data_IF_616364707948
#
_entry.id   IF_616364707948
#
_cell.length_a   1.000
_cell.length_b   1.000
_cell.length_c   1.000
_cell.angle_alpha   90.00
_cell.angle_beta   90.00
_cell.angle_gamma   90.00
#
_symmetry.space_group_name_H-M   'P 1'
#
loop_
_entity.id
_entity.type
_entity.pdbx_description
1 polymer ?
#
# COMPACT_ATOMS: atom_id res chain seq x y z
N UNK A 1 6.26 13.35 -1.53
CA UNK A 1 7.67 14.42 -2.70
C UNK A 1 6.60 15.22 -3.48
N UNK A 2 6.71 16.21 -3.52
CA UNK A 2 5.34 16.51 -4.75
C UNK A 2 6.24 16.64 -6.26
N UNK A 3 5.35 16.55 -7.48
CA UNK A 3 5.87 16.39 -8.52
C UNK A 3 6.33 17.75 -8.64
N UNK A 4 7.18 18.33 -9.76
CA UNK A 4 7.37 19.00 -10.59
C UNK A 4 7.31 19.37 -12.35
N UNK A 5 6.97 20.39 -12.45
CA UNK A 5 6.24 20.49 -14.20
C UNK A 5 7.36 19.42 -14.48
N UNK A 6 8.90 19.71 -14.60
CA UNK A 6 9.94 18.46 -15.61
C UNK A 6 10.03 17.07 -15.32
N UNK A 7 9.34 16.73 -13.84
CA UNK A 7 8.80 15.58 -13.51
C UNK A 7 8.06 15.08 -14.17
N UNK A 8 6.70 15.67 -15.21
CA UNK A 8 5.64 15.64 -15.46
C UNK A 8 5.99 15.18 -16.66
N UNK A 9 6.77 16.04 -17.64
CA UNK A 9 7.26 16.21 -19.22
C UNK A 9 7.78 15.25 -18.92
N UNK A 10 8.76 14.56 -18.49
CA UNK A 10 9.61 13.77 -18.27
C UNK A 10 9.06 12.28 -18.23
N UNK A 11 7.66 12.36 -16.94
CA UNK A 11 6.91 10.80 -17.35
C UNK A 11 6.20 10.86 -18.29
N UNK A 12 5.77 12.08 -18.95
CA UNK A 12 4.61 12.40 -19.92
C UNK A 12 5.35 11.43 -21.26
N UNK A 13 6.51 12.10 -21.29
CA UNK A 13 7.33 11.57 -22.35
C UNK A 13 7.01 12.58 -23.75
N UNK A 14 7.79 12.23 -24.99
CA UNK A 14 7.26 12.94 -26.39
C UNK A 14 5.88 12.83 -27.09
N UNK A 15 5.54 11.84 -26.45
CA UNK A 15 4.04 11.08 -26.89
C UNK A 15 3.27 10.99 -26.02
N UNK A 16 3.06 11.59 -24.62
CA UNK A 16 2.21 10.97 -23.64
C UNK A 16 0.90 11.93 -23.81
N UNK A 17 -0.05 11.78 -23.37
CA UNK A 17 -1.17 12.46 -22.64
C UNK A 17 -0.78 13.76 -21.83
N UNK A 18 -1.23 14.99 -22.37
CA UNK A 18 -0.69 16.27 -21.14
C UNK A 18 -1.49 15.90 -20.02
N UNK A 19 -0.88 16.27 -18.98
CA UNK A 19 -1.10 15.84 -17.65
C UNK A 19 -2.60 16.54 -17.77
N UNK A 20 -3.12 17.79 -17.49
CA UNK A 20 -4.18 18.24 -18.10
C UNK A 20 -5.67 17.23 -18.86
N UNK A 21 -4.53 16.52 -20.11
CA UNK A 21 -5.80 16.15 -21.01
C UNK A 21 -6.49 14.78 -20.56
N UNK A 22 -5.34 14.32 -19.67
CA UNK A 22 -5.04 13.14 -18.59
C UNK A 22 -6.08 12.86 -18.48
N UNK A 23 -6.36 14.19 -17.15
CA UNK A 23 -7.36 14.45 -15.81
C UNK A 23 -8.47 14.70 -16.36
N UNK A 24 -8.81 15.05 -17.43
CA UNK A 24 -9.89 15.38 -18.47
C UNK A 24 -10.59 13.78 -19.22
N UNK A 25 -10.03 13.50 -19.19
CA UNK A 25 -10.41 11.70 -19.72
C UNK A 25 -10.92 11.26 -18.68
N UNK A 26 -10.55 11.32 -17.59
CA UNK A 26 -10.83 10.40 -16.35
C UNK A 26 -12.46 11.15 -16.15
N UNK A 27 -12.17 12.55 -16.01
CA UNK A 27 -13.93 13.08 -15.64
C UNK A 27 -14.68 12.71 -17.12
N UNK A 28 -14.28 12.87 -17.65
CA UNK A 28 -15.30 12.24 -18.82
C UNK A 28 -15.83 10.72 -19.18
N UNK A 29 -14.86 9.93 -18.54
CA UNK A 29 -14.85 8.38 -18.41
C UNK A 29 -16.14 8.54 -16.94
N UNK A 30 -16.33 9.22 -16.05
CA UNK A 30 -17.16 9.41 -15.41
C UNK A 30 -18.04 9.49 -15.52
N UNK A 31 -18.28 10.19 -16.13
CA UNK A 31 -19.61 11.15 -16.75
C UNK A 31 -20.63 10.60 -17.94
N UNK A 32 -19.72 9.55 -18.66
CA UNK A 32 -19.79 8.56 -19.32
C UNK A 32 -20.77 7.43 -19.07
N UNK A 33 -19.88 6.41 -17.97
CA UNK A 33 -20.15 5.65 -17.90
C UNK A 33 -20.91 5.71 -17.33
N UNK A 34 -22.16 4.37 -17.28
CA UNK A 34 -22.60 3.74 -16.46
C UNK A 34 -22.44 2.20 -15.23
N UNK A 35 -20.90 2.15 -15.72
CA UNK A 35 -20.66 1.23 -14.11
C UNK A 35 -20.41 1.75 -13.48
N UNK A 36 -20.98 1.76 -12.01
CA UNK A 36 -20.50 2.27 -10.57
C UNK A 36 -19.24 1.90 -10.42
N UNK A 37 -18.75 0.46 -10.85
CA UNK A 37 -17.43 0.18 -10.41
C UNK A 37 -16.17 0.83 -11.52
N UNK A 38 -16.45 1.42 -12.74
CA UNK A 38 -15.71 2.41 -13.50
C UNK A 38 -15.93 3.87 -12.64
N UNK A 39 -17.02 4.51 -12.08
CA UNK A 39 -16.73 5.71 -11.43
C UNK A 39 -15.79 5.48 -10.36
N UNK A 40 -16.90 4.76 -9.45
CA UNK A 40 -15.22 4.37 -8.19
C UNK A 40 -13.92 4.16 -8.54
N UNK A 41 -13.64 4.03 -9.22
CA UNK A 41 -12.27 3.69 -9.87
C UNK A 41 -11.87 5.07 -10.49
N UNK A 42 -12.41 5.70 -10.79
CA UNK A 42 -12.23 7.64 -11.52
C UNK A 42 -11.89 8.11 -9.83
N UNK A 43 -12.85 8.07 -9.22
CA UNK A 43 -12.92 9.01 -8.23
C UNK A 43 -11.91 8.68 -7.46
N UNK A 44 -11.32 7.16 -7.10
CA UNK A 44 -9.50 6.91 -6.51
C UNK A 44 -8.99 7.57 -7.17
N UNK A 45 -8.94 7.23 -8.10
CA UNK A 45 -7.66 7.92 -9.35
C UNK A 45 -7.44 9.57 -8.87
N UNK A 46 -8.60 10.03 -9.10
CA UNK A 46 -9.15 11.92 -8.60
C UNK A 46 -8.42 12.02 -7.50
N UNK A 47 -8.83 11.08 -6.21
CA UNK A 47 -8.56 11.19 -4.90
C UNK A 47 -6.82 11.27 -5.06
N UNK A 48 -6.36 10.20 -5.32
CA UNK A 48 -4.96 10.48 -5.26
C UNK A 48 -4.23 11.18 -6.15
N UNK A 49 -4.64 11.30 -7.25
CA UNK A 49 -4.02 13.07 -7.89
C UNK A 49 -4.34 14.22 -7.40
N UNK A 50 -5.25 14.58 -6.36
CA UNK A 50 -5.41 15.71 -5.55
C UNK A 50 -3.86 15.62 -4.34
N UNK A 51 -3.69 14.31 -3.99
CA UNK A 51 -2.38 14.83 -3.19
C UNK A 51 -1.40 16.22 -3.66
N UNK A 52 -1.28 15.81 -4.92
CA UNK A 52 -0.02 16.92 -5.92
C UNK A 52 -0.49 18.09 -6.57
N UNK A 53 -0.17 19.11 -5.31
CA UNK A 53 -0.52 20.86 -5.84
C UNK A 53 -0.30 20.89 -7.19
N UNK A 54 0.64 20.23 -8.11
CA UNK A 54 0.74 20.76 -9.40
C UNK A 54 -0.44 19.93 -10.02
N UNK A 55 -1.35 19.34 -9.80
CA UNK A 55 -2.70 19.02 -10.48
C UNK A 55 -3.59 20.07 -9.58
N UNK A 56 -3.48 20.81 -8.58
CA UNK A 56 -4.65 22.03 -8.11
C UNK A 56 -5.47 22.71 -9.15
N UNK A 57 -5.03 23.53 -9.98
CA UNK A 57 -4.97 23.85 -11.30
C UNK A 57 -6.11 23.29 -12.31
N UNK A 58 -5.46 22.16 -12.58
CA UNK A 58 -6.25 21.57 -13.73
C UNK A 58 -7.59 21.08 -12.91
N UNK A 59 -7.93 20.71 -11.52
CA UNK A 59 -8.54 20.14 -10.92
C UNK A 59 -10.21 21.95 -10.80
N UNK A 60 -9.61 23.03 -10.45
CA UNK A 60 -10.42 23.62 -10.78
C UNK A 60 -10.88 23.75 -11.86
N UNK A 61 -9.88 24.19 -12.95
CA UNK A 61 -10.51 24.01 -14.63
C UNK A 61 -11.27 23.07 -14.60
N UNK A 62 -11.70 21.65 -14.58
CA UNK A 62 -11.86 20.63 -14.48
C UNK A 62 -12.93 20.62 -13.57
N UNK A 63 -13.52 21.30 -12.72
CA UNK A 63 -14.31 21.00 -11.64
C UNK A 63 -14.66 19.48 -11.02
N UNK A 64 -13.16 19.14 -10.55
CA UNK A 64 -13.20 17.87 -9.67
C UNK A 64 -13.70 18.03 -8.70
N UNK A 65 -13.76 19.51 -8.04
CA UNK A 65 -14.10 19.58 -6.28
C UNK A 65 -15.52 19.18 -6.24
N UNK A 66 -16.39 19.97 -7.28
CA UNK A 66 -17.69 19.50 -7.48
C UNK A 66 -18.30 18.64 -7.91
N UNK A 67 -17.40 17.78 -8.71
CA UNK A 67 -17.88 16.31 -8.52
C UNK A 67 -17.53 15.77 -7.59
N UNK A 68 -16.61 15.88 -6.32
CA UNK A 68 -16.18 15.11 -5.26
C UNK A 68 -17.70 15.65 -4.31
N UNK A 69 -17.56 16.76 -4.17
CA UNK A 69 -19.40 17.45 -3.70
C UNK A 69 -20.49 17.02 -3.78
N UNK A 70 -20.71 16.38 -4.99
CA UNK A 70 -22.08 15.72 -5.38
C UNK A 70 -22.10 14.45 -5.32
N UNK A 71 -21.05 13.81 -5.26
CA UNK A 71 -20.14 12.24 -5.36
C UNK A 71 -20.72 11.96 -3.33
N UNK A 72 -19.95 12.91 -2.68
CA UNK A 72 -20.55 12.95 -1.45
C UNK A 72 -22.40 12.85 -0.84
N UNK A 73 -23.29 13.67 -1.77
CA UNK A 73 -24.53 13.73 -1.33
C UNK A 73 -25.09 12.73 -2.30
N UNK A 74 -25.22 12.25 -3.55
CA UNK A 74 -25.58 11.64 -4.06
C UNK A 74 -25.30 10.16 -4.64
N UNK A 75 -23.76 10.07 -4.54
CA UNK A 75 -23.19 8.84 -4.44
C UNK A 75 -23.29 7.65 -3.48
N UNK A 76 -22.60 6.50 -4.04
CA UNK A 76 -22.91 5.39 -3.25
C UNK A 76 -21.98 5.54 -2.52
N UNK A 77 -22.11 4.86 -0.56
CA UNK A 77 -21.41 4.90 -0.12
C UNK A 77 -19.40 4.91 -0.25
N UNK A 78 -18.77 4.12 -1.03
CA UNK A 78 -17.93 3.87 -1.83
C UNK A 78 -17.44 5.32 -2.41
N UNK A 79 -18.38 5.76 -3.32
CA UNK A 79 -18.09 6.98 -3.66
C UNK A 79 -17.80 7.96 -3.30
N UNK A 80 -18.89 8.66 -1.96
CA UNK A 80 -18.67 9.42 -1.28
C UNK A 80 -17.68 9.35 -0.35
N UNK A 81 -16.82 7.97 -0.22
CA UNK A 81 -15.69 7.38 0.56
C UNK A 81 -14.31 8.40 -0.03
N UNK A 82 -14.32 7.74 -1.57
CA UNK A 82 -13.27 8.21 -2.54
C UNK A 82 -13.01 9.91 -2.43
N UNK A 83 -14.50 10.34 -2.38
CA UNK A 83 -14.98 11.88 -2.61
C UNK A 83 -14.19 12.44 -1.51
N UNK A 84 -14.22 12.02 -0.31
CA UNK A 84 -14.15 12.92 1.03
C UNK A 84 -12.38 12.65 0.63
N UNK A 85 -11.52 11.57 0.58
CA UNK A 85 -10.19 11.34 0.75
C UNK A 85 -9.70 13.00 -0.46
N UNK A 86 -10.38 12.53 -1.38
CA UNK A 86 -10.11 13.85 -2.80
C UNK A 86 -10.22 15.03 -2.20
N UNK A 87 -11.22 15.64 -1.37
CA UNK A 87 -11.58 16.76 -0.91
C UNK A 87 -10.33 17.21 0.18
N UNK A 88 -10.00 15.95 1.24
CA UNK A 88 -9.18 15.96 2.62
C UNK A 88 -7.75 16.48 2.28
N UNK A 89 -7.68 16.21 0.77
CA UNK A 89 -6.24 16.50 -0.04
C UNK A 89 -6.17 17.84 -0.07
N UNK A 90 -7.57 18.31 -1.26
CA UNK A 90 -7.73 19.35 -2.08
C UNK A 90 -7.72 20.87 -1.07
N UNK A 91 -8.00 20.78 -0.16
CA UNK A 91 -8.85 21.67 1.15
C UNK A 91 -7.56 21.78 2.22
N UNK A 92 -6.11 21.43 1.89
CA UNK A 92 -4.58 22.17 1.91
C UNK A 92 -4.81 23.16 1.32
N UNK A 93 -4.86 22.94 -0.28
CA UNK A 93 -4.41 24.83 -0.70
C UNK A 93 -5.65 25.61 -0.31
N UNK A 94 -5.06 27.30 -0.14
CA UNK A 94 -6.50 28.38 0.07
C UNK A 94 -7.10 28.17 -1.03
N UNK A 95 -6.75 28.36 -2.21
CA UNK A 95 -7.56 28.96 -2.95
C UNK A 95 -9.26 27.87 -3.29
N UNK A 96 -8.75 26.30 -3.33
CA UNK A 96 -9.93 25.05 -3.15
C UNK A 96 -10.76 24.84 -1.60
N UNK A 97 -9.89 25.01 -0.68
CA UNK A 97 -10.48 25.75 0.76
C UNK A 97 -11.51 26.78 0.59
N UNK A 98 -11.01 28.07 0.31
CA UNK A 98 -12.45 29.30 -0.07
C UNK A 98 -13.41 28.39 -0.91
N UNK A 99 -12.91 27.81 -2.12
CA UNK A 99 -14.06 27.37 -2.88
C UNK A 99 -15.17 26.24 -2.27
N UNK A 100 -14.43 25.07 -1.69
CA UNK A 100 -15.93 24.04 -1.24
C UNK A 100 -16.09 24.97 0.29
N UNK A 101 -15.82 25.82 0.73
CA UNK A 101 -16.46 26.89 1.78
C UNK A 101 -17.47 27.19 1.22
N UNK A 102 -17.38 28.38 0.35
CA UNK A 102 -18.22 28.79 -1.12
C UNK A 102 -19.38 27.73 -1.38
N UNK A 103 -19.06 26.33 -1.83
CA UNK A 103 -19.76 25.36 -2.29
C UNK A 103 -20.99 24.77 -0.73
N UNK A 104 -21.00 25.27 0.01
CA UNK A 104 -21.62 24.51 1.61
C UNK A 104 -20.94 23.73 1.98
N UNK A 105 -19.25 23.10 1.18
CA UNK A 105 -18.63 22.02 1.59
C UNK A 105 -18.36 21.68 3.22
N UNK A 106 -18.82 22.66 4.10
CA UNK A 106 -18.72 21.92 5.68
C UNK A 106 -20.36 20.88 6.15
N UNK A 107 -21.32 21.67 5.62
CA UNK A 107 -22.83 21.03 5.40
C UNK A 107 -22.16 19.55 4.72
N UNK A 108 -21.85 19.47 3.67
CA UNK A 108 -21.50 18.46 3.00
C UNK A 108 -20.98 17.33 3.86
N UNK A 109 -20.04 17.49 3.96
CA UNK A 109 -18.62 17.11 4.81
C UNK A 109 -19.07 16.46 6.56
N UNK A 110 -19.99 17.31 6.94
CA UNK A 110 -20.76 16.96 8.24
C UNK A 110 -21.48 15.89 8.31
N UNK A 111 -22.22 15.67 7.29
CA UNK A 111 -23.17 15.06 6.91
C UNK A 111 -22.59 13.35 6.79
N UNK A 112 -21.15 13.55 6.65
CA UNK A 112 -20.60 12.19 6.88
C UNK A 112 -19.97 11.77 7.79
N UNK A 113 -20.14 12.34 8.83
CA UNK A 113 -19.51 11.92 10.28
C UNK A 113 -20.42 11.25 10.94
N UNK A 114 -21.55 10.53 10.12
CA UNK A 114 -22.32 9.50 10.36
C UNK A 114 -22.38 8.12 9.98
N UNK A 115 -21.08 8.15 9.20
CA UNK A 115 -20.64 7.07 8.31
C UNK A 115 -20.09 6.10 8.83
N UNK A 116 -20.51 4.54 8.20
CA UNK A 116 -19.72 3.64 9.37
C UNK A 116 -18.31 3.31 9.22
N UNK A 117 -18.05 3.03 8.00
CA UNK A 117 -16.46 3.70 7.29
C UNK A 117 -15.73 4.07 7.86
N UNK A 118 -14.69 3.36 8.06
CA UNK A 118 -13.60 4.43 9.32
C UNK A 118 -12.60 5.54 8.59
N UNK A 119 -12.64 4.80 7.07
CA UNK A 119 -11.76 5.88 6.43
C UNK A 119 -12.07 7.14 6.06
N UNK A 120 -13.18 6.77 5.75
CA UNK A 120 -14.70 7.55 5.41
C UNK A 120 -14.47 9.04 6.81
N UNK A 121 -14.76 8.59 7.01
CA UNK A 121 -15.24 9.40 8.29
C UNK A 121 -13.99 9.77 9.20
N UNK A 122 -12.72 9.32 8.89
CA UNK A 122 -11.47 9.89 9.13
C UNK A 122 -11.15 11.24 8.69
N UNK A 123 -11.56 11.10 6.80
CA UNK A 123 -11.26 11.85 6.90
C UNK A 123 -12.21 13.37 6.27
N UNK A 124 -13.21 12.56 6.79
CA UNK A 124 -14.97 13.81 7.50
C UNK A 124 -14.44 14.45 8.46
N UNK A 125 -14.16 14.24 9.58
CA UNK A 125 -13.39 14.82 10.57
C UNK A 125 -12.04 15.60 10.62
N UNK A 126 -10.82 15.01 9.51
CA UNK A 126 -9.87 16.30 9.08
C UNK A 126 -9.89 17.45 7.99
N UNK A 127 -10.85 16.74 7.33
CA UNK A 127 -11.47 17.89 6.14
C UNK A 127 -11.98 19.28 7.28
N UNK A 128 -12.76 19.42 7.55
CA UNK A 128 -13.60 19.82 8.95
C UNK A 128 -12.51 20.52 9.33
N UNK A 129 -11.08 20.16 10.05
CA UNK A 129 -10.43 20.61 10.73
C UNK A 129 -9.98 21.14 9.66
N UNK A 130 -9.36 20.66 8.49
CA UNK A 130 -8.44 21.77 6.94
C UNK A 130 -9.45 23.11 7.07
N UNK A 131 -10.52 22.96 6.67
CA UNK A 131 -12.11 24.02 6.69
C UNK A 131 -11.99 25.31 7.60
N UNK A 132 -11.08 24.64 8.58
CA UNK A 132 -11.68 25.93 9.95
C UNK A 132 -10.73 27.44 9.22
N UNK A 133 -11.53 28.32 9.34
CA UNK A 133 -11.22 29.89 9.09
C UNK A 133 -11.81 30.36 10.09
N UNK A 134 -11.84 32.24 10.42
CA UNK A 134 -12.49 32.94 11.26
C UNK A 134 -13.57 32.55 10.82
N UNK A 135 -14.10 32.57 9.46
CA UNK A 135 -15.84 32.71 9.29
C UNK A 135 -16.16 31.55 9.28
N UNK A 136 -15.77 30.24 8.98
CA UNK A 136 -16.42 28.86 8.68
C UNK A 136 -16.10 28.53 10.07
N UNK A 137 -15.36 28.95 11.40
CA UNK A 137 -15.19 28.41 12.67
C UNK A 137 -16.74 27.86 13.11
N UNK A 138 -17.53 29.04 13.19
CA UNK A 138 -18.74 28.82 14.26
C UNK A 138 -19.44 28.10 13.44
N UNK A 139 -19.89 27.54 12.16
CA UNK A 139 -20.23 26.71 11.46
C UNK A 139 -19.73 25.39 12.23
N UNK A 140 -18.92 25.03 11.47
CA UNK A 140 -17.57 23.59 11.74
C UNK A 140 -18.10 23.37 13.62
N UNK A 141 -17.77 24.80 14.43
CA UNK A 141 -18.05 24.27 16.14
C UNK A 141 -19.38 24.22 16.28
N UNK A 142 -20.62 24.13 15.27
CA UNK A 142 -21.87 23.77 16.05
C UNK A 142 -21.97 22.75 17.26
N UNK A 143 -23.18 23.45 17.58
CA UNK A 143 -23.67 22.10 18.41
C UNK A 143 -23.35 20.58 17.85
N UNK A 144 -24.37 20.32 16.87
CA UNK A 144 -24.04 19.09 16.20
C UNK A 144 -23.36 18.62 15.76
N UNK A 145 -21.91 19.43 15.57
CA UNK A 145 -20.67 18.47 14.99
C UNK A 145 -19.86 18.06 16.62
N UNK A 146 -20.25 19.51 17.48
CA UNK A 146 -19.42 19.01 18.27
C UNK A 146 -20.01 17.67 19.46
N UNK A 147 -21.12 17.98 19.47
CA UNK A 147 -22.01 16.77 20.13
C UNK A 147 -21.57 15.26 19.45
N UNK A 148 -21.28 14.85 18.13
CA UNK A 148 -20.36 14.12 17.01
C UNK A 148 -19.44 13.91 17.97
N UNK A 149 -18.39 15.08 17.73
CA UNK A 149 -16.50 15.18 18.23
C UNK A 149 -16.54 14.36 19.52
N UNK A 150 -17.96 14.73 20.50
CA UNK A 150 -17.55 13.65 21.97
C UNK A 150 -17.78 12.39 21.83
N UNK A 151 -19.04 12.21 21.06
CA UNK A 151 -19.43 11.05 21.07
C UNK A 151 -18.03 9.92 20.10
N UNK A 152 -17.52 10.50 19.24
CA UNK A 152 -16.36 10.08 18.48
C UNK A 152 -14.99 9.69 19.64
N UNK A 153 -15.24 10.70 20.38
CA UNK A 153 -13.51 10.81 21.26
C UNK A 153 -13.51 9.72 22.43
N UNK A 154 -14.57 9.11 22.40
CA UNK A 154 -14.71 7.96 23.00
C UNK A 154 -15.10 6.41 22.17
N UNK A 155 -14.83 6.79 21.11
CA UNK A 155 -14.27 5.39 19.89
C UNK A 155 -13.25 4.38 20.55
N UNK A 156 -13.62 3.13 20.21
CA UNK A 156 -12.62 2.43 20.86
C UNK A 156 -11.54 2.26 19.57
N UNK A 157 -11.68 3.23 18.32
CA UNK A 157 -11.12 2.80 17.70
C UNK A 157 -9.74 4.17 17.90
N UNK A 158 -8.64 3.75 18.46
CA UNK A 158 -7.98 4.67 18.65
C UNK A 158 -7.55 6.12 17.68
N UNK A 159 -7.45 6.26 16.40
CA UNK A 159 -7.08 7.00 15.21
C UNK A 159 -8.69 7.83 15.44
N UNK A 160 -9.59 7.47 15.33
CA UNK A 160 -10.95 8.56 15.00
C UNK A 160 -10.96 9.11 16.87
N UNK A 161 -10.65 8.46 18.00
CA UNK A 161 -10.98 9.14 19.22
C UNK A 161 -9.46 9.84 18.96
N UNK A 162 -8.53 9.79 18.80
CA UNK A 162 -7.73 10.98 18.77
C UNK A 162 -7.75 12.24 18.04
N UNK A 163 -8.51 12.01 16.92
CA UNK A 163 -8.83 12.97 15.86
C UNK A 163 -9.92 13.45 16.50
N UNK A 164 -10.79 13.13 17.09
CA UNK A 164 -11.96 13.99 18.08
C UNK A 164 -11.54 14.46 18.68
N UNK A 165 -10.54 14.20 19.63
CA UNK A 165 -10.07 14.73 20.93
C UNK A 165 -8.94 16.31 20.10
N UNK A 166 -8.54 15.79 19.33
CA UNK A 166 -7.86 16.95 18.50
C UNK A 166 -8.66 18.37 18.41
N UNK A 167 -9.77 17.67 17.54
CA UNK A 167 -10.67 18.62 16.90
C UNK A 167 -11.37 19.53 18.56
N UNK A 168 -11.84 18.80 19.15
CA UNK A 168 -12.42 19.44 20.36
C UNK A 168 -11.10 20.41 21.34
N UNK A 169 -10.05 19.99 21.61
CA UNK A 169 -9.08 20.68 21.97
C UNK A 169 -8.59 22.19 21.53
N UNK A 170 -8.19 21.93 20.17
CA UNK A 170 -7.93 22.70 19.85
C UNK A 170 -9.13 23.76 19.16
N UNK A 171 -10.10 23.32 18.53
CA UNK A 171 -11.06 24.34 17.67
C UNK A 171 -12.75 24.63 18.63
N UNK A 172 -12.75 23.85 20.32
CA UNK A 172 -13.93 23.99 21.18
C UNK A 172 -13.31 24.07 22.73
N UNK A 173 -12.11 24.27 22.45
CA UNK A 173 -11.66 24.54 24.30
C UNK A 173 -12.67 25.65 25.27
N UNK A 174 -13.64 26.86 24.03
CA UNK A 174 -14.48 27.57 24.64
C UNK A 174 -16.38 27.07 24.98
N UNK A 175 -15.80 25.70 24.38
CA UNK A 175 -17.40 24.97 24.63
C UNK A 175 -17.91 24.41 25.64
N UNK A 176 -19.25 24.82 26.20
CA UNK A 176 -19.72 24.25 27.43
C UNK A 176 -19.48 22.51 27.25
N UNK A 177 -19.14 21.83 25.91
CA UNK A 177 -19.59 20.38 26.24
C UNK A 177 -18.40 19.91 26.22
N UNK A 178 -17.08 20.75 25.41
CA UNK A 178 -15.54 20.45 26.32
C UNK A 178 -15.30 20.48 27.68
N UNK A 179 -16.18 21.56 29.01
CA UNK A 179 -15.56 21.60 29.74
C UNK A 179 -16.10 20.81 30.80
N UNK A 180 -16.85 19.98 30.42
CA UNK A 180 -17.71 18.71 31.30
C UNK A 180 -17.09 17.44 31.15
N UNK A 181 -16.38 17.59 29.61
CA UNK A 181 -15.98 16.12 29.37
C UNK A 181 -14.27 16.01 29.62
N UNK A 182 -13.54 16.93 29.32
CA UNK A 182 -12.09 17.26 29.81
C UNK A 182 -11.49 18.43 30.39
N UNK A 183 -11.11 18.51 32.11
CA UNK A 183 -10.53 19.96 32.55
C UNK A 183 -9.03 19.47 31.88
N UNK A 184 -8.57 21.08 31.13
CA UNK A 184 -7.63 21.31 30.52
C UNK A 184 -5.86 20.76 31.25
N UNK A 185 -4.98 19.92 30.93
CA UNK A 185 -3.75 19.65 30.42
C UNK A 185 -3.22 18.90 29.31
N UNK A 186 -2.52 19.64 28.27
CA UNK A 186 -1.65 18.57 27.68
C UNK A 186 -1.19 19.37 26.67
N UNK A 187 0.68 19.46 26.62
CA UNK A 187 1.21 20.43 25.97
C UNK A 187 2.35 19.52 24.64
N UNK A 188 1.61 19.92 23.73
CA UNK A 188 2.43 19.37 22.49
C UNK A 188 1.81 20.13 21.39
N UNK A 189 2.64 20.78 20.88
CA UNK A 189 1.75 21.56 19.19
C UNK A 189 1.25 20.59 18.60
N UNK A 190 -0.21 21.09 18.17
CA UNK A 190 -1.07 20.51 16.80
C UNK A 190 -0.31 19.54 15.60
N UNK A 191 0.43 20.40 14.90
CA UNK A 191 1.24 19.89 13.57
C UNK A 191 1.86 18.90 13.76
N UNK A 192 2.61 18.79 14.42
CA UNK A 192 3.47 17.30 15.18
C UNK A 192 2.57 15.71 15.68
N UNK A 193 1.32 16.33 16.47
CA UNK A 193 0.32 15.03 16.67
C UNK A 193 -0.30 15.10 15.32
N UNK A 194 -0.44 15.85 14.45
CA UNK A 194 -1.56 15.93 13.37
C UNK A 194 -0.15 15.29 11.90
N UNK A 195 0.97 15.37 11.77
CA UNK A 195 2.22 14.54 11.30
C UNK A 195 1.99 13.25 11.46
N UNK A 196 2.67 12.87 12.88
CA UNK A 196 2.25 11.62 13.25
C UNK A 196 1.23 10.70 12.89
N UNK A 197 0.13 11.30 13.37
CA UNK A 197 -1.60 10.55 13.16
C UNK A 197 -1.50 10.38 11.48
N UNK A 198 -0.99 11.53 10.20
CA UNK A 198 -1.23 11.15 9.18
C UNK A 198 -0.56 10.11 8.49
N UNK A 199 0.89 9.96 9.20
CA UNK A 199 1.63 8.45 8.77
C UNK A 199 0.89 7.40 9.05
N UNK A 200 0.18 7.33 9.99
CA UNK A 200 -0.56 6.08 10.48
C UNK A 200 -1.54 5.86 9.92
N UNK A 201 -2.39 6.76 9.93
CA UNK A 201 -3.71 7.01 8.54
C UNK A 201 -2.82 6.55 7.31
N UNK A 202 -2.06 7.43 6.65
CA UNK A 202 -1.38 6.47 5.48
C UNK A 202 -1.35 4.82 4.95
N UNK A 203 -0.42 4.69 6.47
CA UNK A 203 -0.37 2.97 6.84
C UNK A 203 -1.53 2.56 6.95
N UNK A 204 -2.65 2.90 7.65
CA UNK A 204 -3.90 1.94 7.72
C UNK A 204 -5.02 2.30 6.54
N UNK A 205 -5.12 3.52 5.13
CA UNK A 205 -5.73 3.31 4.33
C UNK A 205 -4.89 2.73 3.53
N UNK A 206 -3.85 1.80 3.71
CA UNK A 206 -3.64 0.83 3.00
C UNK A 206 -4.00 -0.67 2.95
N UNK A 207 -4.64 -0.56 4.67
CA UNK A 207 -4.47 -1.92 5.01
C UNK A 207 -5.99 -2.14 5.38
N UNK A 208 -6.74 -1.15 5.37
CA UNK A 208 -8.21 -1.49 6.15
C UNK A 208 -8.97 -2.13 4.07
N UNK A 209 -8.43 -1.34 3.44
CA UNK A 209 -8.60 -1.76 1.81
C UNK A 209 -8.57 -3.49 1.75
N UNK A 210 -7.46 -3.98 2.63
CA UNK A 210 -6.83 -5.67 2.34
C UNK A 210 -8.11 -6.01 2.86
N UNK A 211 -8.74 -6.17 4.34
CA UNK A 211 -9.28 -6.79 4.62
C UNK A 211 -11.24 -6.48 4.11
N UNK A 212 -11.60 -5.73 3.45
CA UNK A 212 -12.50 -5.21 3.32
C UNK A 212 -12.23 -6.31 1.75
N UNK A 213 -11.24 -5.96 1.20
CA UNK A 213 -11.07 -7.05 -0.20
C UNK A 213 -11.27 -9.17 0.45
N UNK A 214 -10.39 -9.09 1.59
CA UNK A 214 -10.27 -10.58 1.92
C UNK A 214 -11.57 -11.10 2.66
N UNK A 215 -12.91 -10.02 3.02
CA UNK A 215 -13.85 -10.97 2.94
C UNK A 215 -15.47 -10.70 2.05
N UNK A 216 -14.72 -10.55 1.06
CA UNK A 216 -15.71 -11.11 -0.14
C UNK A 216 -15.41 -12.02 -1.05
N UNK A 217 -14.51 -12.60 -0.87
CA UNK A 217 -13.64 -13.40 -1.38
C UNK A 217 -14.52 -14.88 -1.95
N UNK A 218 -15.29 -15.18 -0.69
CA UNK A 218 -15.94 -16.44 -0.72
C UNK A 218 -16.98 -16.62 -1.14
N UNK A 219 -17.56 -16.00 -2.27
CA UNK A 219 -18.55 -16.28 -3.01
C UNK A 219 -18.39 -15.72 -4.70
N UNK A 220 -18.45 -16.80 -5.60
CA UNK A 220 -18.80 -16.33 -7.13
C UNK A 220 -17.26 -16.04 -7.90
N UNK A 221 -17.25 -17.23 -8.88
CA UNK A 221 -16.55 -17.64 -9.67
C UNK A 221 -16.18 -16.62 -10.69
N UNK A 222 -14.63 -16.14 -10.33
CA UNK A 222 -14.04 -15.36 -11.39
C UNK A 222 -13.37 -16.05 -13.19
N UNK A 223 -14.25 -15.72 -13.71
CA UNK A 223 -13.95 -15.27 -15.23
C UNK A 223 -13.95 -13.78 -15.10
N UNK A 224 -13.60 -12.66 -15.84
CA UNK A 224 -13.56 -11.57 -15.90
C UNK A 224 -13.49 -10.23 -14.67
N UNK A 225 -13.38 -10.24 -13.60
CA UNK A 225 -13.66 -9.53 -12.35
C UNK A 225 -12.06 -8.37 -11.61
N UNK A 226 -10.81 -9.11 -12.68
CA UNK A 226 -9.79 -8.73 -11.82
C UNK A 226 -9.14 -7.37 -12.51
N UNK A 227 -9.88 -7.54 -13.32
CA UNK A 227 -9.67 -6.03 -14.09
C UNK A 227 -10.07 -4.35 -14.27
N UNK A 228 -10.42 -4.10 -12.76
CA UNK A 228 -11.07 -2.69 -12.38
C UNK A 228 -10.45 -2.10 -11.21
N UNK A 229 -9.99 -2.78 -10.28
CA UNK A 229 -9.73 -2.03 -8.59
C UNK A 229 -8.32 -2.05 -8.30
N UNK A 230 -7.35 -2.08 -9.59
CA UNK A 230 -6.28 -1.77 -10.01
C UNK A 230 -5.48 -0.41 -10.37
N UNK A 231 -5.75 0.66 -10.82
CA UNK A 231 -5.21 1.34 -11.54
C UNK A 231 -5.39 2.94 -10.81
N UNK A 232 -4.47 2.84 -9.52
CA UNK A 232 -4.71 4.64 -9.53
C UNK A 232 -2.80 4.41 -8.99
N UNK A 233 -1.99 3.63 -9.33
CA UNK A 233 -0.29 3.66 -9.08
C UNK A 233 0.25 2.66 -10.06
N UNK A 234 0.71 3.53 -11.33
CA UNK A 234 1.40 3.07 -12.02
C UNK A 234 0.84 2.04 -12.96
N UNK A 235 0.07 2.33 -14.46
CA UNK A 235 0.19 1.75 -15.57
C UNK A 235 0.17 2.79 -17.12
N UNK A 236 1.37 3.34 -17.50
CA UNK A 236 1.31 3.21 -18.91
C UNK A 236 2.97 2.60 -18.84
N UNK A 237 3.05 1.56 -18.54
CA UNK A 237 3.60 0.22 -19.10
C UNK A 237 3.04 -0.59 -19.70
N UNK A 238 3.13 -0.72 -21.15
CA UNK A 238 2.62 -1.85 -22.07
C UNK A 238 1.20 -2.28 -22.35
N UNK A 239 0.15 -1.32 -22.76
CA UNK A 239 -0.56 -1.61 -23.47
C UNK A 239 -0.04 -1.55 -25.12
N UNK A 240 -0.66 -2.46 -25.43
CA UNK A 240 -0.43 -2.99 -27.25
C UNK A 240 -1.27 -4.26 -27.94
N UNK A 241 -2.26 -3.54 -28.74
CA UNK A 241 -3.10 -4.76 -29.29
C UNK A 241 -2.44 -6.13 -29.16
N UNK A 242 -4.08 -7.07 -28.91
CA UNK A 242 -3.27 -8.53 -28.76
C UNK A 242 -3.52 -8.67 -30.62
N UNK A 243 -2.29 -9.47 -30.61
CA UNK A 243 -2.63 -10.55 -31.94
C UNK A 243 -2.19 -11.84 -30.86
N UNK A 244 -2.69 -13.21 -30.91
CA UNK A 244 -2.39 -13.80 -29.97
C UNK A 244 -0.76 -14.33 -29.86
N UNK A 245 -0.85 -14.74 -28.45
CA UNK A 245 -0.16 -15.60 -27.62
C UNK A 245 -0.09 -15.17 -25.99
N UNK A 246 -0.18 -16.84 -25.45
CA UNK A 246 -0.07 -16.56 -23.87
C UNK A 246 0.84 -16.29 -22.92
N UNK A 247 1.00 -14.75 -22.72
CA UNK A 247 2.16 -15.22 -21.76
C UNK A 247 2.34 -13.92 -20.84
N UNK A 248 1.18 -13.37 -20.09
CA UNK A 248 1.55 -11.68 -19.87
C UNK A 248 1.88 -12.22 -18.08
N UNK A 249 3.23 -11.72 -17.65
CA UNK A 249 3.55 -11.16 -16.76
C UNK A 249 2.35 -10.89 -15.47
N UNK A 250 2.58 -11.23 -13.83
CA UNK A 250 1.58 -10.59 -12.79
C UNK A 250 1.93 -8.78 -13.32
N UNK A 251 0.92 -8.35 -12.72
CA UNK A 251 1.32 -6.30 -13.23
C UNK A 251 2.21 -6.38 -11.43
N UNK A 252 3.03 -5.66 -11.68
CA UNK A 252 4.54 -5.27 -10.39
C UNK A 252 3.90 -4.16 -9.65
N UNK A 253 3.33 -4.21 -8.64
CA UNK A 253 2.59 -2.91 -7.72
C UNK A 253 2.83 -2.99 -6.12
N UNK A 254 2.92 -2.16 -5.54
CA UNK A 254 3.20 -2.33 -4.30
C UNK A 254 2.35 -2.93 -3.36
N UNK A 255 2.17 -3.96 -2.74
CA UNK A 255 1.59 -5.17 -2.37
C UNK A 255 1.47 -6.52 -2.89
N UNK A 256 2.03 -6.58 -4.61
CA UNK A 256 2.12 -7.15 -4.92
C UNK A 256 2.68 -8.46 -4.50
N UNK A 257 2.37 -9.82 -4.45
CA UNK A 257 3.32 -10.90 -3.62
C UNK A 257 2.96 -12.09 -4.35
N UNK A 258 4.16 -12.59 -4.45
CA UNK A 258 4.14 -14.61 -4.78
C UNK A 258 5.11 -15.52 -3.83
N UNK A 259 4.30 -16.27 -3.60
CA UNK A 259 4.82 -17.14 -2.70
C UNK A 259 4.85 -18.09 -3.24
N UNK A 260 6.19 -19.34 -3.33
CA UNK A 260 6.68 -20.54 -4.35
C UNK A 260 7.69 -21.55 -3.67
N UNK A 261 6.72 -22.99 -3.16
CA UNK A 261 7.01 -23.76 -2.71
C UNK A 261 8.26 -24.29 -3.65
N UNK A 262 9.55 -24.76 -2.83
CA UNK A 262 10.61 -25.29 -3.29
C UNK A 262 11.17 -26.52 -2.56
N UNK A 263 11.45 -27.96 -2.99
CA UNK A 263 12.20 -28.62 -2.26
C UNK A 263 13.33 -28.51 -2.71
N UNK A 264 14.49 -28.41 -1.59
CA UNK A 264 15.84 -28.33 -1.77
C UNK A 264 16.35 -29.70 -1.51
N UNK A 265 16.61 -30.71 -2.43
CA UNK A 265 17.09 -31.44 -2.59
C UNK A 265 18.30 -31.71 -2.38
N UNK A 266 18.76 -33.12 -2.12
CA UNK A 266 20.48 -33.28 -2.25
C UNK A 266 21.27 -32.66 -3.56
N UNK A 267 20.52 -33.17 -4.77
CA UNK A 267 21.04 -32.72 -5.54
C UNK A 267 21.20 -31.60 -6.22
N UNK A 268 20.29 -30.57 -5.16
CA UNK A 268 20.25 -29.07 -6.07
C UNK A 268 21.97 -28.74 -4.96
N UNK A 269 22.10 -28.95 -4.12
CA UNK A 269 23.07 -29.31 -2.48
C UNK A 269 24.65 -29.22 -3.81
N UNK A 270 24.62 -30.87 -4.10
CA UNK A 270 25.25 -30.95 -4.96
C UNK A 270 25.85 -30.15 -6.28
N UNK A 271 24.52 -29.75 -6.77
CA UNK A 271 24.77 -29.02 -8.60
C UNK A 271 25.20 -27.43 -7.79
N UNK A 272 24.66 -26.83 -7.33
CA UNK A 272 25.33 -25.70 -6.40
C UNK A 272 26.67 -25.52 -5.65
N UNK A 273 27.05 -26.82 -5.16
CA UNK A 273 28.93 -27.00 -4.73
C UNK A 273 29.74 -27.18 -5.87
N UNK A 274 28.73 -27.86 -7.12
CA UNK A 274 29.95 -28.00 -8.30
C UNK A 274 29.69 -26.66 -8.77
N UNK A 275 28.57 -25.59 -8.71
CA UNK A 275 29.25 -24.48 -9.42
C UNK A 275 29.80 -23.63 -8.79
N UNK A 276 30.07 -23.53 -7.94
CA UNK A 276 30.74 -22.36 -6.63
C UNK A 276 31.88 -22.87 -6.15
N UNK A 277 32.31 -24.44 -6.20
CA UNK A 277 33.45 -25.22 -5.31
C UNK A 277 33.49 -24.87 -4.13
N UNK A 278 31.99 -24.69 -3.18
CA UNK A 278 31.30 -25.00 -2.11
C UNK A 278 31.51 -26.14 -1.55
N UNK A 279 32.23 -26.94 -1.67
CA UNK A 279 32.36 -28.47 -0.79
C UNK A 279 32.26 -27.98 0.54
N UNK A 280 32.28 -27.55 1.51
CA UNK A 280 32.08 -27.40 3.05
C UNK A 280 31.38 -28.08 3.38
N UNK A 281 32.25 -29.55 4.29
CA UNK A 281 31.74 -31.15 4.68
C UNK A 281 29.90 -30.70 5.13
N UNK A 282 29.96 -29.21 5.71
CA UNK A 282 28.49 -28.89 6.38
C UNK A 282 27.10 -29.56 5.58
N UNK A 283 27.27 -29.05 4.52
CA UNK A 283 26.25 -29.63 3.51
C UNK A 283 26.49 -31.11 2.74
N UNK A 284 26.81 -31.76 3.09
CA UNK A 284 27.29 -33.23 2.55
C UNK A 284 27.37 -34.36 3.00
N UNK A 285 27.93 -33.96 4.54
CA UNK A 285 28.21 -35.39 5.69
C UNK A 285 28.63 -34.64 6.79
N UNK A 286 27.97 -34.86 8.18
CA UNK A 286 28.27 -35.28 9.27
C UNK A 286 27.40 -34.95 10.39
N UNK A 287 27.09 -35.80 10.92
CA UNK A 287 26.20 -35.29 12.54
C UNK A 287 27.22 -34.71 13.47
N UNK A 288 28.31 -34.60 13.55
CA UNK A 288 29.82 -34.38 14.12
C UNK A 288 29.51 -32.33 13.62
N UNK A 289 30.15 -31.80 12.65
CA UNK A 289 29.83 -30.83 11.95
C UNK A 289 28.20 -30.16 12.37
N UNK A 290 26.89 -30.51 11.76
CA UNK A 290 25.86 -29.89 12.50
C UNK A 290 25.62 -29.70 13.49
N UNK A 291 26.00 -30.42 14.69
CA UNK A 291 26.18 -30.59 16.45
C UNK A 291 26.81 -29.58 16.68
N UNK A 292 28.17 -29.05 16.42
CA UNK A 292 28.77 -27.60 16.63
C UNK A 292 28.07 -26.88 16.08
N UNK A 293 27.54 -26.51 14.70
CA UNK A 293 27.23 -24.95 13.81
C UNK A 293 25.65 -24.52 14.78
N UNK A 294 24.84 -25.98 15.40
CA UNK A 294 23.44 -25.77 15.91
C UNK A 294 23.05 -25.10 17.36
N UNK A 295 24.55 -25.00 17.76
CA UNK A 295 24.99 -23.86 18.87
C UNK A 295 24.50 -22.50 18.95
N UNK A 296 24.81 -22.07 17.63
CA UNK A 296 25.39 -20.59 17.32
C UNK A 296 24.06 -19.97 16.71
N UNK A 297 23.01 -21.03 16.01
CA UNK A 297 21.60 -20.62 15.63
C UNK A 297 20.75 -21.20 16.00
N UNK A 298 20.01 -20.62 17.26
CA UNK A 298 19.08 -21.27 18.09
C UNK A 298 17.93 -22.54 17.66
N UNK A 299 18.64 -23.33 17.35
CA UNK A 299 17.89 -24.64 16.43
C UNK A 299 17.83 -25.94 17.71
N UNK A 300 17.04 -26.25 18.66
CA UNK A 300 16.85 -27.06 19.55
C UNK A 300 16.35 -28.21 18.67
N UNK A 301 15.95 -28.18 17.28
CA UNK A 301 15.28 -29.20 16.24
C UNK A 301 16.02 -30.24 15.44
N UNK A 302 17.25 -29.04 15.20
CA UNK A 302 18.62 -29.96 14.57
C UNK A 302 19.01 -30.87 15.16
N UNK A 303 19.17 -31.14 16.54
CA UNK A 303 19.58 -31.91 17.40
C UNK A 303 18.34 -33.24 17.21
N UNK A 304 17.15 -32.76 16.84
CA UNK A 304 16.11 -34.33 16.77
C UNK A 304 16.44 -34.87 15.33
N UNK A 305 16.86 -34.06 14.36
CA UNK A 305 16.87 -34.69 12.98
C UNK A 305 17.81 -35.01 12.46
N UNK A 306 19.23 -34.33 13.54
CA UNK A 306 20.54 -35.28 13.19
C UNK A 306 20.70 -37.08 13.36
N UNK A 307 19.60 -37.40 14.76
CA UNK A 307 19.15 -38.52 15.19
C UNK A 307 18.63 -39.59 14.13
N UNK A 308 18.52 -38.85 12.97
CA UNK A 308 17.27 -39.87 12.02
C UNK A 308 18.26 -39.84 10.78
N UNK A 309 19.36 -39.41 10.49
CA UNK A 309 20.87 -39.69 9.54
C UNK A 309 20.30 -38.84 8.25
N UNK A 310 20.10 -37.45 8.81
CA UNK A 310 20.42 -36.28 7.59
C UNK A 310 20.79 -35.50 8.43
N UNK A 311 21.74 -34.54 8.71
CA UNK A 311 21.84 -33.72 9.28
C UNK A 311 22.55 -32.53 8.29
N UNK A 312 23.07 -33.03 7.21
CA UNK A 312 23.40 -31.62 6.36
C UNK A 312 22.99 -30.65 6.05
N UNK A 313 23.11 -29.34 6.26
CA UNK A 313 22.71 -28.13 6.19
C UNK A 313 22.50 -27.65 4.96
N UNK A 314 21.72 -26.70 4.49
CA UNK A 314 21.97 -26.32 2.91
C UNK A 314 22.55 -24.99 3.02
N UNK A 315 23.12 -24.41 1.53
CA UNK A 315 23.86 -23.76 2.41
C UNK A 315 23.07 -22.43 1.90
N UNK A 316 23.31 -21.35 2.85
CA UNK A 316 22.65 -20.03 2.89
C UNK A 316 22.84 -19.22 1.50
N UNK A 317 24.08 -19.40 0.78
CA UNK A 317 24.30 -18.95 -0.57
C UNK A 317 22.84 -19.61 -1.89
N UNK A 318 22.47 -20.90 -1.74
CA UNK A 318 21.76 -21.59 -2.26
C UNK A 318 20.29 -20.98 -2.53
N UNK A 319 20.03 -21.03 -1.16
CA UNK A 319 18.61 -20.18 -0.81
C UNK A 319 18.67 -18.74 -1.03
N UNK A 320 19.46 -18.18 -1.36
CA UNK A 320 19.61 -16.72 -1.84
C UNK A 320 19.43 -17.30 -3.06
N UNK A 321 20.40 -17.89 -4.19
CA UNK A 321 19.95 -18.15 -5.87
C UNK A 321 18.86 -18.88 -5.84
N UNK A 322 18.08 -19.07 -5.19
CA UNK A 322 16.26 -19.83 -5.15
C UNK A 322 15.28 -18.57 -5.31
N UNK A 323 15.89 -17.47 -4.33
CA UNK A 323 15.14 -16.23 -4.24
C UNK A 323 15.32 -15.37 -5.40
N UNK A 324 16.76 -15.55 -5.68
CA UNK A 324 16.87 -14.53 -7.27
C UNK A 324 16.08 -15.71 -8.03
N UNK A 325 16.21 -16.18 -8.09
CA UNK A 325 15.15 -17.28 -9.38
C UNK A 325 13.51 -16.94 -9.27
N UNK A 326 13.00 -16.89 -8.18
CA UNK A 326 11.95 -16.29 -8.09
C UNK A 326 11.32 -14.71 -8.45
N UNK A 327 12.52 -14.33 -7.94
CA UNK A 327 12.85 -12.47 -8.33
C UNK A 327 12.53 -12.53 -9.95
N UNK A 328 13.77 -12.91 -10.30
CA UNK A 328 13.72 -13.20 -11.82
C UNK A 328 13.04 -13.72 -12.79
N UNK A 329 11.94 -14.58 -12.35
CA UNK A 329 11.06 -14.83 -12.98
C UNK A 329 9.44 -14.96 -13.22
N UNK A 330 9.05 -14.45 -11.41
CA UNK A 330 8.02 -14.50 -11.20
C UNK A 330 7.68 -13.10 -10.62
N UNK A 331 8.25 -12.78 -10.09
CA UNK A 331 8.13 -11.09 -9.30
C UNK A 331 9.09 -10.34 -8.66
N UNK A 332 9.42 -9.73 -9.89
CA UNK A 332 9.02 -8.50 -10.53
C UNK A 332 9.28 -9.41 -11.83
N UNK A 333 9.57 -10.24 -12.26
CA UNK A 333 9.96 -11.38 -12.98
C UNK A 333 11.53 -10.68 -14.25
N UNK A 334 10.91 -11.51 -15.57
CA UNK A 334 12.09 -11.62 -16.42
C UNK A 334 12.41 -10.17 -16.76
N UNK A 335 13.75 -9.99 -16.62
CA UNK A 335 14.91 -9.04 -17.26
C UNK A 335 15.04 -7.91 -15.65
N UNK A 336 14.22 -8.62 -14.94
CA UNK A 336 14.94 -7.47 -13.36
C UNK A 336 16.74 -7.74 -13.06
N UNK A 337 16.67 -6.49 -13.05
CA UNK A 337 18.41 -6.96 -12.14
C UNK A 337 18.68 -6.13 -11.04
N UNK A 338 18.92 -7.44 -9.89
CA UNK A 338 19.34 -6.71 -8.71
C UNK A 338 20.55 -5.48 -8.58
N UNK A 339 19.96 -4.58 -7.75
CA UNK A 339 20.97 -3.81 -7.90
C UNK A 339 21.58 -3.53 -6.37
N UNK A 340 20.54 -3.86 -5.62
CA UNK A 340 21.35 -4.53 -3.85
C UNK A 340 20.43 -5.29 -3.32
N UNK A 341 21.15 -5.91 -2.00
CA UNK A 341 20.20 -6.77 -1.51
C UNK A 341 20.82 -6.78 0.21
N UNK A 342 20.01 -7.23 1.31
CA UNK A 342 20.30 -7.89 2.80
C UNK A 342 19.91 -8.90 2.79
N UNK A 343 20.57 -9.90 3.44
CA UNK A 343 20.63 -11.42 3.72
C UNK A 343 20.75 -11.58 5.25
N UNK A 344 19.55 -11.77 6.07
CA UNK A 344 19.75 -12.05 7.24
C UNK A 344 19.40 -13.70 7.49
N UNK A 345 20.23 -14.63 7.90
CA UNK A 345 20.23 -15.93 8.11
C UNK A 345 19.72 -16.43 9.27
N UNK A 346 18.36 -16.74 9.42
CA UNK A 346 17.74 -16.75 10.83
C UNK A 346 17.63 -18.01 11.55
N UNK A 347 17.79 -19.14 10.61
CA UNK A 347 18.00 -20.56 11.17
C UNK A 347 17.98 -21.27 9.76
N UNK A 348 19.44 -22.47 10.55
CA UNK A 348 19.79 -23.23 9.18
C UNK A 348 18.53 -24.36 8.91
N UNK A 349 18.62 -24.92 7.79
CA UNK A 349 17.74 -25.65 6.82
C UNK A 349 18.43 -27.02 6.75
N UNK A 350 17.52 -28.01 7.01
CA UNK A 350 17.87 -29.54 6.63
C UNK A 350 18.44 -29.59 4.98
N UNK A 351 18.80 -30.43 4.63
CA UNK A 351 18.79 -30.30 3.32
C UNK A 351 18.08 -31.63 3.11
N UNK A 352 16.66 -32.13 1.84
CA UNK A 352 15.54 -32.62 1.67
C UNK A 352 14.34 -31.49 2.08
N UNK A 353 15.07 -30.45 3.34
CA UNK A 353 13.43 -29.81 3.44
C UNK A 353 12.65 -28.93 2.12
N UNK A 354 11.35 -28.80 2.33
CA UNK A 354 10.36 -27.94 1.52
C UNK A 354 10.68 -26.77 2.17
N UNK A 355 10.63 -25.49 1.53
CA UNK A 355 10.55 -24.08 1.83
C UNK A 355 9.54 -23.58 1.21
N UNK A 356 8.31 -22.47 1.41
CA UNK A 356 7.90 -21.14 0.54
C UNK A 356 8.68 -19.79 0.44
N UNK A 357 9.52 -19.77 -0.50
CA UNK A 357 9.50 -18.44 -1.07
C UNK A 357 9.15 -17.73 -1.12
N UNK A 358 8.93 -16.61 -0.17
CA UNK A 358 7.67 -15.16 -0.59
C UNK A 358 8.39 -13.85 -0.74
N UNK A 359 7.97 -13.70 -1.49
CA UNK A 359 8.48 -12.12 -2.43
C UNK A 359 7.33 -11.37 -2.31
N UNK A 360 7.45 -9.97 -2.16
CA UNK A 360 6.63 -8.87 -1.83
C UNK A 360 7.00 -7.67 -1.88
N UNK A 361 6.28 -7.11 -2.69
CA UNK A 361 6.77 -5.73 -3.76
C UNK A 361 6.58 -4.45 -2.13
N UNK A 362 7.39 -4.22 -1.53
CA UNK A 362 7.19 -2.57 -1.11
C UNK A 362 7.32 -1.30 -1.16
N UNK A 363 7.79 -1.36 -2.55
CA UNK A 363 7.63 0.07 -3.19
C UNK A 363 8.66 -0.22 -4.21
N UNK A 364 7.54 0.72 -5.32
CA UNK A 364 7.76 0.81 -6.86
C UNK A 364 7.97 2.21 -7.18
N UNK A 365 9.08 2.72 -7.90
CA UNK A 365 9.17 4.21 -8.37
C UNK A 365 10.82 3.86 -9.25
N UNK A 366 9.52 4.34 -10.51
CA UNK A 366 10.25 4.49 -12.01
C UNK A 366 10.23 3.05 -12.37
N UNK A 367 11.39 2.76 -13.09
CA UNK A 367 12.31 0.74 -12.86
C UNK A 367 12.73 0.29 -11.54
N UNK A 368 12.62 1.79 -10.15
CA UNK A 368 13.43 0.95 -9.55
C UNK A 368 12.19 -0.30 -8.96
N UNK A 369 11.75 -0.89 -8.12
CA UNK A 369 11.62 -1.99 -7.62
C UNK A 369 12.00 -2.77 -6.01
N UNK A 370 11.29 -2.25 -4.79
CA UNK A 370 11.62 -2.56 -3.65
C UNK A 370 10.97 -4.26 -3.30
N UNK A 371 11.62 -4.99 -2.84
CA UNK A 371 10.85 -6.27 -2.53
C UNK A 371 11.49 -6.50 -0.86
N UNK A 372 10.40 -7.10 -0.15
CA UNK A 372 10.92 -7.77 1.21
C UNK A 372 11.09 -9.30 0.26
N UNK A 373 11.58 -10.11 1.13
CA UNK A 373 11.38 -11.20 0.80
C UNK A 373 11.64 -12.22 2.00
N UNK A 374 11.27 -13.61 2.58
CA UNK A 374 11.25 -14.76 3.54
C UNK A 374 11.07 -15.71 2.67
N UNK A 375 11.97 -16.55 3.10
CA UNK A 375 12.20 -17.80 3.03
C UNK A 375 11.65 -18.93 4.34
N UNK A 376 10.48 -19.83 4.38
CA UNK A 376 9.70 -20.14 5.49
C UNK A 376 9.71 -22.26 5.42
N UNK A 377 10.34 -22.52 6.33
CA UNK A 377 10.23 -24.25 6.14
C UNK A 377 8.68 -24.21 6.51
N UNK A 378 8.28 -25.50 5.53
CA UNK A 378 6.77 -25.89 5.53
C UNK A 378 6.96 -26.85 6.71
N UNK A 379 7.58 -27.24 7.30
CA UNK A 379 7.55 -28.23 7.96
C UNK A 379 6.84 -27.79 9.42
N UNK A 380 8.02 -26.91 10.06
CA UNK A 380 7.54 -25.96 11.13
C UNK A 380 7.47 -24.62 11.39
N UNK A 381 7.13 -23.36 10.31
CA UNK A 381 6.52 -22.34 9.82
C UNK A 381 7.97 -21.22 10.31
N UNK A 382 9.21 -21.98 10.24
CA UNK A 382 10.19 -21.01 10.59
C UNK A 382 10.39 -20.35 9.87
N UNK A 383 10.65 -19.07 10.20
CA UNK A 383 11.75 -18.58 8.81
C UNK A 383 13.32 -18.03 8.92
N UNK A 384 13.84 -19.08 7.89
CA UNK A 384 14.98 -19.21 7.47
C UNK A 384 15.75 -18.52 7.14
N UNK A 385 15.52 -17.45 5.96
CA UNK A 385 16.12 -16.81 5.63
C UNK A 385 14.98 -14.96 5.21
N UNK A 386 15.55 -13.90 5.46
CA UNK A 386 14.82 -12.98 5.07
C UNK A 386 15.77 -12.00 4.90
N UNK A 387 15.30 -10.77 3.62
CA UNK A 387 15.67 -9.34 3.68
C UNK A 387 14.72 -8.33 3.14
N UNK A 388 15.89 -7.24 2.40
CA UNK A 388 15.21 -6.72 0.84
C UNK A 388 16.28 -6.69 -0.41
N UNK A 389 15.45 -6.83 -1.16
CA UNK A 389 16.42 -6.26 -1.91
C UNK A 389 15.51 -5.45 -3.23
N UNK A 390 16.41 -4.06 -3.45
CA UNK A 390 16.27 -3.13 -5.04
C UNK A 390 16.55 -3.63 -5.96
N UNK A 391 15.56 -3.32 -6.84
CA UNK A 391 16.21 -4.23 -8.15
C UNK A 391 15.66 -3.06 -9.08
N UNK A 392 16.37 -3.41 -10.08
CA UNK A 392 16.11 -2.61 -11.11
C UNK A 392 15.25 -3.25 -12.91
N UNK A 393 13.84 -3.13 -13.15
CA UNK A 393 13.20 -3.98 -13.67
C UNK A 393 13.56 -3.02 -15.12
N UNK A 394 13.54 -4.10 -16.38
CA UNK A 394 13.61 -3.32 -17.70
C UNK A 394 13.18 -2.26 -18.31
N UNK A 395 13.31 -1.66 -19.43
CA UNK A 395 12.68 -0.93 -20.16
C UNK A 395 11.70 -1.08 -21.42
N UNK A 396 10.17 -1.53 -21.75
CA UNK A 396 9.32 -2.09 -21.94
C UNK A 396 9.09 -3.75 -21.78
N UNK A 397 8.31 -4.17 -23.01
CA UNK A 397 8.27 -5.57 -22.74
C UNK A 397 9.26 -6.54 -22.93
N UNK A 398 9.48 -7.53 -21.84
CA UNK A 398 10.37 -8.59 -21.83
C UNK A 398 9.76 -9.72 -22.25
N UNK A 399 9.17 -10.10 -23.71
CA UNK A 399 8.62 -11.36 -24.36
C UNK A 399 9.90 -12.35 -23.53
N UNK A 400 9.35 -13.56 -23.09
CA UNK A 400 10.64 -14.64 -23.34
C UNK A 400 11.49 -14.84 -24.38
N UNK A 401 12.25 -14.84 -24.05
CA UNK A 401 13.17 -15.79 -25.26
C UNK A 401 13.03 -17.12 -25.37
N UNK A 402 12.30 -17.73 -25.73
CA UNK A 402 11.65 -19.11 -25.67
C UNK A 402 13.06 -20.44 -25.52
#
# INVERSE_FOLDING_TARGET
MFSTEEDLIRRTGKNGVPRKDFLQELVDEFQATDSEEAKEQVLANLANFAYDPINYKFFRELKVIDLFLDQITEGTETLSHFSLAGLCNLCLDPENKEYILNCGGVRLVASCLSTRNVEALMNAITTLQFLITPESKAEITCPEIVDCMVRLSRSHNPRIKNLAVIFLEDYCSDSKAHQTAYPSNSSLSTMERFMESKKQIQILQSEELLEIIEGEIQNVRAVDFLTIVGLAKSRLFCSGKINGENNVFPPIYVGAKVVVTQTISKDKVESFAKATDDWNPVHFDSEEHAMKQSTALNSQKIKSKAAQGNAAIVHGALLNGIVSGVIGTKLPGPGTLLVSQTLNYVAALPVGSQVEVEVEVIGCKRREVNVMYKVVSCVDGLVVMNGQARLMVPKGRITRLG
#
